data_IF_632401936620
#
_entry.id   IF_632401936620
#
_cell.length_a   1.000
_cell.length_b   1.000
_cell.length_c   1.000
_cell.angle_alpha   90.00
_cell.angle_beta   90.00
_cell.angle_gamma   90.00
#
_symmetry.space_group_name_H-M   'P 1'
#
loop_
_entity.id
_entity.type
_entity.pdbx_description
1 polymer ?
#
# COMPACT_ATOMS: atom_id res chain seq x y z
N UNK A 1 -13.52 14.60 -29.46
CA UNK A 1 -13.28 15.35 -28.06
C UNK A 1 -12.10 15.16 -27.66
N UNK A 2 -11.39 15.88 -27.08
CA UNK A 2 -9.97 15.84 -26.39
C UNK A 2 -10.26 15.80 -24.98
N UNK A 3 -9.95 14.33 -24.68
CA UNK A 3 -10.31 13.91 -23.19
C UNK A 3 -9.46 14.79 -22.42
N UNK A 4 -9.74 15.96 -21.87
CA UNK A 4 -9.15 16.52 -20.93
C UNK A 4 -8.76 15.95 -19.67
N UNK A 5 -7.74 15.47 -19.45
CA UNK A 5 -7.59 14.42 -18.46
C UNK A 5 -7.09 15.84 -17.41
N UNK A 6 -7.80 15.77 -15.88
CA UNK A 6 -7.25 16.03 -15.25
C UNK A 6 -6.03 16.10 -14.41
N UNK A 7 -5.07 16.94 -14.35
CA UNK A 7 -3.46 16.89 -13.72
C UNK A 7 -3.76 18.02 -12.53
N UNK A 8 -2.92 17.36 -11.80
CA UNK A 8 -2.41 18.20 -10.56
C UNK A 8 -2.02 19.81 -10.81
N UNK A 9 -2.77 20.40 -10.16
CA UNK A 9 -2.73 21.86 -10.40
C UNK A 9 -1.55 22.76 -9.76
N UNK A 10 -0.28 21.95 -9.09
CA UNK A 10 0.88 21.80 -8.53
C UNK A 10 1.90 20.90 -7.99
N UNK A 11 3.22 21.38 -7.55
CA UNK A 11 4.13 20.13 -7.24
C UNK A 11 3.73 19.64 -5.75
N UNK A 12 3.10 20.35 -4.96
CA UNK A 12 2.66 19.76 -3.46
C UNK A 12 1.51 18.75 -3.64
N UNK A 13 0.37 19.53 -4.38
CA UNK A 13 -0.63 18.32 -4.48
C UNK A 13 -0.28 16.84 -4.94
N UNK A 14 0.70 16.93 -6.07
CA UNK A 14 1.37 15.59 -6.51
C UNK A 14 1.89 15.15 -5.23
N UNK A 15 2.99 15.48 -4.96
CA UNK A 15 3.63 14.94 -3.51
C UNK A 15 2.86 14.80 -2.34
N UNK A 16 1.64 15.40 -1.98
CA UNK A 16 1.18 14.89 -0.70
C UNK A 16 0.12 13.32 -1.49
N UNK A 17 -0.48 13.83 -2.86
CA UNK A 17 -0.88 12.74 -3.13
C UNK A 17 -0.04 10.91 -3.24
N UNK A 18 1.08 11.25 -3.34
CA UNK A 18 1.91 10.23 -3.57
C UNK A 18 2.42 9.44 -2.45
N UNK A 19 2.84 10.51 -1.01
CA UNK A 19 3.01 10.32 -0.36
C UNK A 19 1.41 9.78 0.52
N UNK A 20 0.69 9.96 0.51
CA UNK A 20 -1.01 9.36 1.09
C UNK A 20 -0.67 8.34 0.62
N UNK A 21 -0.76 7.99 -1.26
CA UNK A 21 -0.82 6.68 -1.28
C UNK A 21 0.54 5.52 -1.26
N UNK A 22 1.36 5.93 -0.78
CA UNK A 22 2.83 5.45 -0.16
C UNK A 22 2.51 5.22 1.41
N UNK A 23 1.75 5.85 1.71
CA UNK A 23 1.78 5.12 3.48
C UNK A 23 0.11 4.54 3.70
N UNK A 24 0.23 3.36 3.92
CA UNK A 24 -0.21 1.77 4.08
C UNK A 24 -0.13 0.90 5.22
N UNK A 25 -1.40 0.03 5.58
CA UNK A 25 -1.42 -0.50 6.48
C UNK A 25 0.06 -1.16 6.85
N UNK A 26 0.53 -1.42 6.27
CA UNK A 26 2.25 -2.00 6.37
C UNK A 26 3.56 -0.96 6.77
N UNK A 27 2.85 -0.02 6.94
CA UNK A 27 3.78 0.89 7.40
C UNK A 27 3.77 1.23 9.00
N UNK A 28 2.27 1.11 9.08
CA UNK A 28 1.55 1.45 10.53
C UNK A 28 1.19 -0.04 11.30
N UNK A 29 1.17 -1.25 10.58
CA UNK A 29 1.58 -2.72 11.50
C UNK A 29 2.44 -3.03 11.29
N UNK A 30 2.57 -3.71 10.40
CA UNK A 30 3.95 -4.78 9.41
C UNK A 30 5.34 -3.81 9.82
N UNK A 31 5.71 -2.91 9.45
CA UNK A 31 6.64 -2.11 9.41
C UNK A 31 7.71 -2.16 11.13
N UNK A 32 6.50 -1.36 11.70
CA UNK A 32 7.42 -1.70 13.18
C UNK A 32 7.35 -3.01 13.91
N UNK A 33 6.43 -3.93 14.01
CA UNK A 33 6.77 -5.30 14.09
C UNK A 33 8.06 -6.12 13.52
N UNK A 34 8.14 -5.86 12.11
CA UNK A 34 9.81 -6.51 11.67
C UNK A 34 10.79 -5.73 12.24
N UNK A 35 10.78 -4.46 12.27
CA UNK A 35 12.00 -3.95 13.02
C UNK A 35 11.68 -4.21 14.81
N UNK A 36 10.84 -4.37 15.48
CA UNK A 36 11.42 -5.23 16.53
C UNK A 36 11.59 -6.49 16.77
N UNK A 37 11.36 -7.12 16.02
CA UNK A 37 11.63 -8.19 15.73
C UNK A 37 12.64 -8.99 15.43
N UNK A 38 13.54 -7.92 14.60
CA UNK A 38 14.70 -8.26 13.47
C UNK A 38 16.21 -7.30 14.00
N UNK A 39 16.09 -7.28 15.18
CA UNK A 39 17.74 -6.34 15.77
C UNK A 39 16.93 -4.93 15.57
N UNK A 40 15.88 -4.35 15.27
CA UNK A 40 15.51 -3.17 15.39
C UNK A 40 16.17 -2.25 14.51
N UNK A 41 17.34 -1.42 15.15
CA UNK A 41 18.74 -0.78 14.47
C UNK A 41 18.93 -0.88 13.04
N UNK A 42 19.69 -2.20 13.45
CA UNK A 42 19.95 -2.83 11.77
C UNK A 42 18.97 -3.33 10.90
N UNK A 43 17.77 -3.24 11.18
CA UNK A 43 16.57 -3.50 9.98
C UNK A 43 16.01 -2.21 9.08
N UNK A 44 16.26 -1.10 10.58
CA UNK A 44 15.92 0.35 9.95
C UNK A 44 17.06 0.82 9.28
N UNK A 45 18.89 0.80 9.43
CA UNK A 45 19.51 1.33 8.53
C UNK A 45 19.71 0.64 7.34
N UNK A 46 19.36 -1.17 6.97
CA UNK A 46 18.97 -2.13 5.81
C UNK A 46 18.12 -1.07 4.70
N UNK A 47 16.91 -0.77 5.64
CA UNK A 47 15.82 -0.15 5.25
C UNK A 47 15.84 0.99 4.38
N UNK A 48 16.61 1.96 5.17
CA UNK A 48 16.70 2.97 4.53
C UNK A 48 18.19 3.43 3.64
N UNK A 49 19.01 2.56 3.75
CA UNK A 49 19.89 2.20 2.23
C UNK A 49 18.87 1.69 1.21
N UNK A 50 18.71 0.65 1.34
CA UNK A 50 17.79 0.33 0.00
C UNK A 50 16.35 1.13 -0.30
N UNK A 51 15.49 1.86 0.68
CA UNK A 51 14.67 3.31 0.42
C UNK A 51 15.34 4.06 -0.56
N UNK A 52 16.72 4.98 -0.12
CA UNK A 52 17.74 5.91 -0.74
C UNK A 52 18.18 5.11 -1.95
N UNK A 53 18.66 3.85 -2.63
CA UNK A 53 18.99 3.76 -3.78
C UNK A 53 17.94 2.83 -4.28
N UNK A 54 17.15 1.80 -4.68
CA UNK A 54 16.14 0.98 -4.97
C UNK A 54 15.32 1.98 -5.23
N UNK A 55 14.27 2.62 -3.49
CA UNK A 55 13.27 2.66 -3.99
C UNK A 55 13.33 4.08 -4.31
N UNK A 56 14.59 4.86 -4.33
CA UNK A 56 14.33 6.64 -4.87
C UNK A 56 14.24 6.49 -6.78
N UNK A 57 14.81 5.69 -7.10
CA UNK A 57 15.93 4.97 -8.31
C UNK A 57 14.12 4.73 -8.94
N UNK A 58 13.78 3.59 -8.72
CA UNK A 58 11.93 2.84 -8.89
C UNK A 58 11.73 3.81 -9.05
N UNK A 59 10.70 4.65 -7.71
CA UNK A 59 10.24 6.01 -8.18
C UNK A 59 9.97 6.95 -9.04
N UNK A 60 11.37 7.69 -9.59
CA UNK A 60 11.89 8.23 -10.52
C UNK A 60 10.93 7.69 -11.76
N UNK A 61 11.63 6.45 -12.40
CA UNK A 61 11.34 5.79 -13.31
C UNK A 61 9.88 5.69 -13.61
N UNK A 62 9.59 5.15 -12.71
CA UNK A 62 7.95 5.04 -12.39
C UNK A 62 7.21 6.39 -13.02
N UNK A 63 7.62 7.88 -12.33
CA UNK A 63 7.00 8.77 -12.50
C UNK A 63 7.54 9.24 -14.16
N UNK A 64 8.57 9.18 -14.52
CA UNK A 64 9.19 9.61 -15.35
C UNK A 64 8.33 8.56 -16.86
N UNK A 65 8.10 7.46 -16.34
CA UNK A 65 7.16 6.60 -17.68
C UNK A 65 6.18 7.18 -17.73
N UNK A 66 5.21 7.03 -16.61
CA UNK A 66 4.12 8.03 -16.27
C UNK A 66 3.76 9.50 -17.07
N UNK A 67 4.62 10.11 -16.91
CA UNK A 67 5.05 11.19 -17.51
C UNK A 67 4.93 11.27 -19.29
N UNK A 68 6.10 10.59 -19.44
CA UNK A 68 6.48 10.41 -20.69
C UNK A 68 5.33 9.40 -21.46
N UNK A 69 4.54 8.36 -21.08
CA UNK A 69 3.28 7.95 -22.38
C UNK A 69 1.95 8.24 -21.83
N UNK A 70 2.11 9.12 -20.50
CA UNK A 70 0.73 9.41 -20.20
C UNK A 70 -0.26 8.59 -20.31
N UNK A 71 0.25 7.33 -19.64
CA UNK A 71 -0.44 5.96 -20.25
C UNK A 71 -0.73 5.48 -18.41
N UNK A 72 -2.19 4.07 -18.17
CA UNK A 72 -2.10 3.45 -17.11
C UNK A 72 -0.68 2.74 -17.43
N UNK A 73 -0.09 1.92 -15.90
CA UNK A 73 0.77 1.20 -15.94
C UNK A 73 0.78 -0.15 -17.27
N UNK A 74 -0.48 -0.59 -16.81
CA UNK A 74 -1.04 -1.82 -18.24
C UNK A 74 -0.42 -1.38 -19.58
N UNK A 75 -0.79 -0.15 -20.01
CA UNK A 75 -0.45 -0.20 -21.08
C UNK A 75 1.10 1.07 -21.74
N UNK A 76 1.47 1.99 -20.77
CA UNK A 76 2.54 2.44 -20.51
C UNK A 76 3.82 2.33 -20.48
N UNK A 77 4.21 0.63 -20.45
CA UNK A 77 5.14 0.26 -20.87
C UNK A 77 5.29 -0.97 -22.13
N UNK A 78 4.31 -1.16 -23.05
CA UNK A 78 4.03 -1.38 -23.74
C UNK A 78 4.06 -0.10 -24.90
N UNK A 79 3.96 0.89 -24.85
CA UNK A 79 3.81 2.35 -25.92
C UNK A 79 5.46 2.78 -25.98
N UNK A 80 6.08 2.07 -24.72
CA UNK A 80 7.47 2.23 -24.98
C UNK A 80 8.78 1.93 -25.96
N UNK A 81 8.30 0.28 -25.16
CA UNK A 81 8.74 -0.87 -26.60
C UNK A 81 7.91 -2.04 -26.25
N UNK A 82 7.49 -2.62 -27.13
CA UNK A 82 6.06 -3.60 -27.72
C UNK A 82 6.36 -4.55 -26.78
N UNK A 83 8.10 -5.28 -26.66
CA UNK A 83 8.86 -6.28 -25.75
C UNK A 83 8.03 -6.26 -24.47
N UNK A 84 8.24 -5.00 -23.74
CA UNK A 84 7.74 -4.98 -22.11
C UNK A 84 6.51 -4.96 -22.22
N UNK A 85 5.35 -4.85 -22.93
CA UNK A 85 4.02 -5.25 -22.64
C UNK A 85 3.95 -6.27 -21.51
N UNK A 86 4.59 -7.22 -21.60
CA UNK A 86 4.38 -7.88 -20.33
C UNK A 86 4.48 -7.42 -18.66
N UNK A 87 5.45 -6.93 -18.54
CA UNK A 87 5.63 -6.02 -17.13
C UNK A 87 4.63 -5.02 -16.98
N UNK A 88 3.97 -4.15 -18.02
CA UNK A 88 2.73 -3.91 -17.63
C UNK A 88 1.56 -4.07 -17.13
N UNK A 89 1.38 -5.63 -17.60
CA UNK A 89 0.11 -6.45 -17.28
C UNK A 89 0.62 -7.50 -15.02
N UNK A 90 1.89 -7.28 -15.24
CA UNK A 90 2.63 -7.57 -14.41
C UNK A 90 2.28 -6.42 -13.18
N UNK A 91 2.52 -5.64 -13.24
CA UNK A 91 2.59 -4.58 -12.84
C UNK A 91 0.49 -3.96 -12.43
N UNK A 92 -0.30 -4.48 -13.00
CA UNK A 92 -1.50 -4.30 -12.98
C UNK A 92 -2.49 -5.69 -12.31
N UNK A 93 -1.46 -6.89 -12.42
CA UNK A 93 -1.61 -7.95 -11.70
C UNK A 93 -1.59 -7.90 -10.11
N UNK A 94 -0.26 -7.47 -9.82
CA UNK A 94 -0.31 -7.06 -8.39
C UNK A 94 -1.08 -6.12 -7.64
N UNK A 95 -1.48 -4.95 -7.92
CA UNK A 95 -2.70 -4.38 -6.56
C UNK A 95 -3.75 -5.37 -6.66
N UNK A 96 -4.65 -5.97 -7.84
CA UNK A 96 -5.48 -6.79 -7.85
C UNK A 96 -5.46 -7.66 -6.99
N UNK A 97 -4.11 -8.35 -6.79
CA UNK A 97 -4.28 -9.89 -5.83
C UNK A 97 -4.13 -8.81 -4.23
N UNK A 98 -3.30 -7.88 -4.33
CA UNK A 98 -3.38 -7.38 -2.82
C UNK A 98 -4.51 -6.76 -2.43
N UNK A 99 -5.18 -6.43 -3.54
CA UNK A 99 -6.95 -5.81 -3.17
C UNK A 99 -7.43 -6.40 -1.93
N UNK A 100 -8.14 -7.62 -2.41
CA UNK A 100 -8.66 -8.36 -0.97
C UNK A 100 -8.28 -8.58 0.20
N UNK A 101 -6.64 -8.83 -0.03
CA UNK A 101 -5.79 -9.08 1.16
C UNK A 101 -6.29 -7.67 2.01
N UNK A 102 -6.36 -6.14 1.47
CA UNK A 102 -6.31 -4.89 2.16
C UNK A 102 -7.74 -4.96 2.51
N UNK A 103 -8.66 -5.24 1.89
CA UNK A 103 -10.33 -5.49 2.11
C UNK A 103 -10.37 -6.10 3.54
N UNK A 104 -9.66 -7.12 3.71
CA UNK A 104 -9.71 -8.11 5.64
C UNK A 104 -9.10 -7.59 6.12
N UNK A 105 -7.66 -6.74 5.94
CA UNK A 105 -7.09 -6.25 7.39
C UNK A 105 -7.84 -4.70 7.47
N UNK A 106 -8.91 -4.09 6.56
CA UNK A 106 -9.63 -2.97 6.77
C UNK A 106 -10.83 -3.47 7.22
N UNK A 107 -11.40 -4.66 7.73
CA UNK A 107 -12.65 -5.19 8.06
C UNK A 107 -11.89 -5.10 9.80
N UNK A 108 -10.61 -5.56 9.89
CA UNK A 108 -10.35 -5.94 11.00
C UNK A 108 -9.65 -4.10 11.99
N UNK A 109 -9.46 -3.49 11.41
CA UNK A 109 -9.06 -2.34 11.92
C UNK A 109 -10.20 -1.65 12.07
N UNK A 110 -11.18 -1.56 11.40
CA UNK A 110 -12.83 -1.25 11.38
C UNK A 110 -13.68 -1.34 12.41
N UNK A 111 -13.37 -2.97 12.99
CA UNK A 111 -13.86 -3.96 13.94
C UNK A 111 -13.02 -3.21 15.36
N UNK A 112 -11.68 -3.19 15.16
CA UNK A 112 -10.99 -2.72 16.68
C UNK A 112 -11.79 -1.44 16.56
N UNK A 113 -11.49 -0.04 15.67
CA UNK A 113 -11.81 1.17 15.69
C UNK A 113 -13.58 1.26 16.48
N UNK A 114 -14.51 0.12 15.86
CA UNK A 114 -15.87 0.34 16.48
C UNK A 114 -15.85 -0.21 17.99
N UNK A 115 -15.27 -1.12 18.28
CA UNK A 115 -14.57 -1.45 19.65
C UNK A 115 -14.11 -0.82 20.51
N UNK A 116 -13.41 -0.25 20.14
CA UNK A 116 -12.55 0.86 20.80
C UNK A 116 -13.68 2.09 21.41
N UNK A 117 -14.57 2.95 20.24
CA UNK A 117 -15.05 4.06 20.36
C UNK A 117 -16.72 3.26 21.15
N UNK A 118 -16.98 2.13 20.94
CA UNK A 118 -18.16 1.04 22.22
C UNK A 118 -17.87 0.83 23.70
N UNK A 119 -16.10 1.40 24.25
CA UNK A 119 -15.90 1.74 25.49
C UNK A 119 -15.41 0.25 25.75
N UNK A 120 -15.32 -0.40 24.99
CA UNK A 120 -14.61 -2.07 25.21
C UNK A 120 -12.96 -2.41 24.34
N UNK A 121 -12.17 -1.43 24.74
CA UNK A 121 -11.24 -0.97 24.36
C UNK A 121 -10.07 -1.83 25.22
N UNK A 122 -10.62 -2.32 26.43
CA UNK A 122 -9.78 -2.96 27.21
C UNK A 122 -10.01 -4.42 26.76
N UNK A 123 -11.20 -4.85 26.45
CA UNK A 123 -11.41 -6.00 26.07
C UNK A 123 -10.60 -6.65 24.39
N UNK A 124 -10.59 -5.16 23.73
CA UNK A 124 -9.99 -5.99 22.28
C UNK A 124 -8.30 -5.86 22.54
N UNK A 125 -7.90 -5.53 23.93
CA UNK A 125 -6.77 -5.86 24.07
C UNK A 125 -6.29 -7.18 24.80
N UNK A 126 -7.01 -8.09 25.03
CA UNK A 126 -6.60 -9.19 25.49
C UNK A 126 -6.56 -10.41 24.22
N UNK A 127 -5.16 -11.30 24.57
CA UNK A 127 -4.64 -12.17 23.71
C UNK A 127 -5.34 -12.57 22.50
N UNK A 128 -6.45 -13.02 23.38
CA UNK A 128 -7.45 -14.07 22.21
C UNK A 128 -8.69 -13.52 21.46
N UNK A 129 -8.26 -12.29 21.87
CA UNK A 129 -9.34 -11.20 20.88
C UNK A 129 -9.59 -11.42 19.28
N UNK A 130 -8.24 -11.09 19.03
CA UNK A 130 -8.30 -11.56 17.87
C UNK A 130 -8.30 -12.63 17.18
N UNK A 131 -7.64 -13.71 18.11
CA UNK A 131 -7.53 -15.21 17.42
C UNK A 131 -9.11 -15.62 17.34
N UNK A 132 -10.25 -15.06 17.90
CA UNK A 132 -11.42 -15.79 18.47
C UNK A 132 -12.56 -14.80 16.86
N UNK A 133 -12.15 -13.85 16.97
CA UNK A 133 -12.36 -12.75 15.81
C UNK A 133 -12.45 -13.54 14.25
N UNK A 134 -10.98 -14.14 14.37
CA UNK A 134 -10.37 -14.84 12.70
C UNK A 134 -11.17 -16.04 12.52
N UNK A 135 -11.01 -16.95 13.87
CA UNK A 135 -11.65 -18.17 13.84
C UNK A 135 -12.82 -18.47 13.79
N UNK A 136 -13.80 -17.28 14.35
CA UNK A 136 -15.18 -17.10 13.94
C UNK A 136 -15.59 -16.88 12.81
N UNK A 137 -17.16 -18.30 12.39
CA UNK A 137 -17.50 -18.30 10.88
C UNK A 137 -18.56 -17.02 10.36
N UNK A 138 -19.09 -16.35 11.90
CA UNK A 138 -19.65 -15.01 11.33
C UNK A 138 -19.20 -13.52 11.60
N UNK A 139 -18.03 -13.44 12.80
CA UNK A 139 -17.72 -12.14 12.62
C UNK A 139 -16.49 -11.92 11.60
N UNK A 140 -16.35 -12.38 10.77
CA UNK A 140 -15.41 -11.63 9.71
C UNK A 140 -16.21 -10.98 8.44
N UNK A 141 -17.45 -11.64 8.40
CA UNK A 141 -18.53 -11.31 6.94
C UNK A 141 -19.41 -10.25 7.59
N UNK A 142 -19.70 -9.73 8.76
CA UNK A 142 -20.01 -8.58 9.63
C UNK A 142 -18.70 -7.41 9.32
#
# INVERSE_FOLDING_TARGET
MENKRSSFKGSIGFVLAAAGSAVGLGNIWRFPYLAAKDNGGFFILCYIILALTFGFTLLVTEIAIGRKTKQSPLTAYGKINKNFRGLGTLATIVPVIILPYYCVIGGWVLKYFITFISGQGVASAADDYFTNHITSVSQPII
#
